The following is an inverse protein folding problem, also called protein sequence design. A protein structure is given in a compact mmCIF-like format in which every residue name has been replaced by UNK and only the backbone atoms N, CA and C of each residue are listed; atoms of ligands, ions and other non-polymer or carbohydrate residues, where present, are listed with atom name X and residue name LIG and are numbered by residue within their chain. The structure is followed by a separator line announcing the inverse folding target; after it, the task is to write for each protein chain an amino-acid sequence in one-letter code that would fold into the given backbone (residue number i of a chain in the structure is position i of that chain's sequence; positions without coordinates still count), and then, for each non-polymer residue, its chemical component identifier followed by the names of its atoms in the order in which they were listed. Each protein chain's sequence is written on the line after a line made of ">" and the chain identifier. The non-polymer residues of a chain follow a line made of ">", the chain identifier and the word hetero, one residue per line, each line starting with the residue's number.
data_IF_655511358492
#
_entry.id   IF_655511358492
#
_cell.length_a   1.000
_cell.length_b   1.000
_cell.length_c   1.000
_cell.angle_alpha   90.00
_cell.angle_beta   90.00
_cell.angle_gamma   90.00
#
_symmetry.space_group_name_H-M   'P 1'
#
loop_
_entity.id
_entity.type
_entity.pdbx_description
1 polymer ?
#
# COMPACT_ATOMS: atom_id res chain seq x y z
N UNK A 1 -25.15 2.57 -2.05
CA UNK A 1 -25.15 4.01 -1.50
C UNK A 1 -24.23 4.68 -2.42
N UNK A 2 -24.91 5.37 -4.00
CA UNK A 2 -23.76 5.69 -4.82
C UNK A 2 -24.10 7.78 -5.06
N UNK A 3 -25.22 7.70 -4.25
CA UNK A 3 -25.53 9.56 -4.03
C UNK A 3 -25.64 10.12 -2.92
N UNK A 4 -24.46 10.72 -2.38
CA UNK A 4 -23.71 11.10 -0.95
C UNK A 4 -25.00 12.00 -0.54
N UNK A 5 -26.38 12.57 -0.90
CA UNK A 5 -26.90 13.12 -0.85
C UNK A 5 -28.21 12.55 -0.68
N UNK A 6 -28.48 11.34 -1.02
CA UNK A 6 -29.48 10.29 -0.51
C UNK A 6 -28.85 9.01 -0.33
N UNK A 7 -28.59 8.94 0.92
CA UNK A 7 -27.90 7.44 0.85
C UNK A 7 -29.11 5.83 1.34
N UNK A 8 -30.08 6.64 1.43
CA UNK A 8 -31.35 5.91 1.22
C UNK A 8 -31.93 5.30 -0.63
N UNK A 9 -31.50 5.90 -0.95
CA UNK A 9 -31.85 5.98 -2.71
C UNK A 9 -32.38 4.54 -2.94
N UNK A 10 -33.67 4.36 -3.36
CA UNK A 10 -33.73 2.91 -4.32
C UNK A 10 -33.27 3.32 -5.81
N UNK A 11 -32.17 3.00 -6.15
CA UNK A 11 -31.85 3.27 -7.59
C UNK A 11 -32.82 2.82 -8.83
N UNK A 12 -33.90 1.78 -8.59
CA UNK A 12 -34.96 1.40 -9.44
C UNK A 12 -36.38 1.92 -9.47
N UNK A 13 -36.32 3.35 -8.83
CA UNK A 13 -37.33 4.00 -8.52
C UNK A 13 -38.06 3.87 -7.63
N UNK A 14 -38.14 2.96 -6.55
CA UNK A 14 -39.14 2.71 -5.43
C UNK A 14 -39.27 3.80 -4.57
N UNK A 15 -39.77 3.21 -2.89
CA UNK A 15 -39.50 3.91 -2.04
C UNK A 15 -38.64 4.16 -1.37
N UNK A 16 -37.18 5.24 -0.95
CA UNK A 16 -36.10 4.73 -0.88
C UNK A 16 -36.55 4.69 0.74
N UNK A 17 -35.33 3.74 1.24
CA UNK A 17 -34.82 3.42 2.43
C UNK A 17 -34.98 4.68 3.85
N UNK A 18 -35.23 4.03 4.68
CA UNK A 18 -35.13 5.19 5.71
C UNK A 18 -33.84 4.81 6.22
N UNK A 19 -32.91 5.56 6.41
CA UNK A 19 -31.33 5.75 6.37
C UNK A 19 -31.21 5.83 8.72
N UNK A 20 -30.64 5.19 8.98
CA UNK A 20 -30.05 5.57 10.65
C UNK A 20 -28.72 5.22 10.88
N UNK A 21 -28.24 6.43 11.38
CA UNK A 21 -26.40 6.39 11.29
C UNK A 21 -25.45 6.11 10.26
N UNK A 22 -26.33 6.30 9.06
CA UNK A 22 -25.63 6.34 8.09
C UNK A 22 -25.09 7.66 7.96
N UNK A 23 -24.07 8.12 7.28
CA UNK A 23 -23.18 9.39 6.67
C UNK A 23 -22.22 9.34 5.48
N UNK A 24 -22.28 10.14 4.90
CA UNK A 24 -21.89 10.50 3.59
C UNK A 24 -20.41 10.17 3.04
N UNK A 25 -19.74 10.06 4.38
CA UNK A 25 -18.57 9.00 4.47
C UNK A 25 -18.68 7.63 4.83
N UNK A 26 -19.66 6.88 5.49
CA UNK A 26 -19.93 5.37 4.83
C UNK A 26 -19.78 4.79 3.26
N UNK A 27 -20.30 5.87 2.59
CA UNK A 27 -19.65 5.62 1.07
C UNK A 27 -18.51 5.03 0.83
N UNK A 28 -18.58 3.51 0.43
CA UNK A 28 -17.52 3.23 -0.57
C UNK A 28 -17.27 3.58 -1.92
N UNK A 29 -16.04 3.62 -2.73
CA UNK A 29 -15.83 3.22 -4.14
C UNK A 29 -16.16 1.96 -4.73
N UNK A 30 -15.36 0.90 -3.64
CA UNK A 30 -15.71 -0.57 -3.37
C UNK A 30 -16.83 -1.27 -4.28
N UNK A 31 -16.79 -1.73 -5.47
CA UNK A 31 -18.54 -2.70 -5.51
C UNK A 31 -18.78 -3.92 -5.98
N UNK A 32 -19.92 -4.30 -6.22
CA UNK A 32 -19.73 -6.24 -6.53
C UNK A 32 -19.01 -6.65 -8.04
N UNK A 33 -19.08 -5.17 -8.52
CA UNK A 33 -17.95 -5.16 -9.76
C UNK A 33 -16.86 -5.12 -9.95
N UNK A 34 -16.04 -4.11 -8.68
CA UNK A 34 -14.80 -3.45 -8.98
C UNK A 34 -14.20 -3.65 -7.42
N UNK A 35 -13.69 -4.35 -6.97
CA UNK A 35 -13.14 -4.30 -5.80
C UNK A 35 -11.66 -4.23 -5.31
N UNK A 36 -11.34 -3.21 -5.00
CA UNK A 36 -9.99 -3.12 -4.61
C UNK A 36 -9.49 -3.97 -3.62
N UNK A 37 -8.23 -3.76 -3.26
CA UNK A 37 -6.94 -4.57 -2.71
C UNK A 37 -7.46 -4.52 -1.45
N UNK A 38 -7.13 -5.32 -0.21
CA UNK A 38 -6.72 -4.87 1.51
C UNK A 38 -5.85 -5.70 1.47
N UNK A 39 -5.41 -5.93 2.99
CA UNK A 39 -4.59 -6.29 3.48
C UNK A 39 -5.05 -7.93 3.77
N UNK A 40 -4.55 -8.47 3.41
CA UNK A 40 -4.96 -10.02 3.76
C UNK A 40 -5.18 -11.11 4.87
N UNK A 41 -5.89 -11.59 5.85
CA UNK A 41 -5.68 -11.97 6.88
C UNK A 41 -5.69 -13.12 6.92
N UNK A 42 -5.62 -14.24 6.14
CA UNK A 42 -5.44 -15.39 5.54
C UNK A 42 -3.58 -15.69 5.33
N UNK A 43 -2.64 -14.34 5.30
CA UNK A 43 -1.69 -14.50 5.16
C UNK A 43 -1.00 -15.39 6.67
N UNK A 44 0.07 -16.36 6.82
CA UNK A 44 0.07 -17.20 7.58
C UNK A 44 1.11 -16.71 8.95
N UNK A 45 1.86 -15.34 8.26
CA UNK A 45 2.58 -14.45 9.02
C UNK A 45 1.86 -13.47 10.02
N UNK A 46 0.29 -13.59 9.74
CA UNK A 46 -0.62 -12.81 10.52
C UNK A 46 -0.28 -13.47 12.36
N UNK A 47 0.83 -13.87 12.97
CA UNK A 47 0.61 -14.16 14.38
C UNK A 47 -0.50 -13.23 15.37
N UNK A 48 -0.72 -13.86 16.32
CA UNK A 48 -1.83 -13.41 17.15
C UNK A 48 -1.19 -11.67 17.37
N UNK A 49 -0.38 -10.83 17.11
CA UNK A 49 0.17 -9.63 17.50
C UNK A 49 -0.09 -8.97 16.46
N UNK A 50 -0.93 -9.14 15.48
CA UNK A 50 -1.24 -8.44 14.55
C UNK A 50 -2.80 -8.07 14.54
N UNK A 51 -3.30 -7.28 14.74
CA UNK A 51 -5.38 -6.72 14.54
C UNK A 51 -5.30 -6.08 13.29
N UNK A 52 -5.98 -6.32 12.15
CA UNK A 52 -6.59 -5.93 11.16
C UNK A 52 -8.13 -5.04 11.35
N UNK A 53 -8.17 -3.73 10.98
CA UNK A 53 -9.59 -3.41 11.65
C UNK A 53 -10.04 -2.60 9.86
N UNK A 54 -10.59 -1.75 10.01
CA UNK A 54 -11.34 -0.90 9.01
C UNK A 54 -11.33 -2.04 7.68
N UNK A 55 -11.98 -2.93 7.65
CA UNK A 55 -12.31 -3.28 6.40
C UNK A 55 -10.67 -4.14 6.05
N UNK A 56 -9.99 -4.66 6.95
CA UNK A 56 -8.72 -5.10 6.77
C UNK A 56 -7.81 -4.41 5.63
N UNK A 57 -7.81 -2.61 5.76
CA UNK A 57 -7.05 -1.55 5.50
C UNK A 57 -6.01 -1.15 6.77
N UNK A 58 -6.25 -1.06 8.10
CA UNK A 58 -5.86 -0.61 9.23
C UNK A 58 -5.25 -2.04 9.94
N UNK A 59 -3.88 -1.33 9.79
CA UNK A 59 -3.23 -3.13 10.70
C UNK A 59 -2.46 -2.33 11.80
N UNK A 60 -2.73 -2.72 13.09
CA UNK A 60 -2.20 -2.83 14.35
C UNK A 60 -0.90 -3.80 14.54
N UNK A 61 0.09 -3.51 14.58
CA UNK A 61 1.19 -4.88 14.83
C UNK A 61 2.25 -4.35 16.79
N UNK A 62 2.23 -5.33 17.23
CA UNK A 62 2.48 -5.31 18.63
C UNK A 62 4.02 -6.18 18.57
N UNK A 63 3.96 -5.68 20.17
CA UNK A 63 5.51 -5.26 20.43
C UNK A 63 6.51 -6.53 20.22
N UNK A 64 5.86 -7.21 20.28
CA UNK A 64 7.14 -8.87 20.51
C UNK A 64 7.58 -9.51 19.62
N UNK A 65 7.65 -9.17 18.39
CA UNK A 65 8.46 -10.12 17.34
C UNK A 65 8.91 -9.52 16.28
N UNK A 66 10.39 -9.62 15.71
CA UNK A 66 10.92 -9.02 14.57
C UNK A 66 10.22 -9.95 13.47
N UNK A 67 10.57 -9.18 12.07
CA UNK A 67 10.23 -9.98 11.00
C UNK A 67 8.84 -9.92 10.79
N UNK A 68 7.78 -9.86 11.00
CA UNK A 68 6.69 -9.91 10.67
C UNK A 68 6.10 -9.04 9.52
N UNK A 69 5.29 -9.37 8.86
CA UNK A 69 4.68 -8.65 7.42
C UNK A 69 3.16 -9.21 7.21
N UNK A 70 2.25 -7.86 6.55
CA UNK A 70 1.06 -8.30 5.92
C UNK A 70 0.90 -7.75 4.74
N UNK A 71 0.89 -8.89 3.71
CA UNK A 71 0.41 -8.97 2.58
C UNK A 71 -0.71 -8.13 1.80
N UNK A 72 -1.10 -7.38 1.10
CA UNK A 72 -1.72 -7.32 0.34
C UNK A 72 -2.74 -8.66 -0.32
N UNK A 73 -4.57 -8.75 -1.14
CA UNK A 73 -4.74 -9.75 -1.08
C UNK A 73 -4.47 -10.12 -2.70
N UNK A 74 -4.05 -8.95 -3.36
CA UNK A 74 -3.60 -8.98 -4.64
C UNK A 74 -2.16 -9.15 -5.37
N UNK A 75 -1.90 -9.73 -6.02
CA UNK A 75 -0.53 -10.14 -6.68
C UNK A 75 -0.58 -9.55 -8.26
N UNK A 76 0.56 -9.11 -8.16
CA UNK A 76 1.21 -8.24 -9.49
C UNK A 76 1.67 -8.91 -10.42
N UNK A 77 1.92 -8.76 -11.64
CA UNK A 77 2.72 -9.11 -12.51
C UNK A 77 3.45 -8.48 -13.68
N UNK A 78 2.66 -6.90 -13.97
CA UNK A 78 2.71 -6.70 -15.24
C UNK A 78 1.88 -5.25 -14.64
N UNK A 79 2.10 -4.31 -15.47
CA UNK A 79 1.24 -2.85 -15.10
C UNK A 79 1.89 -2.47 -14.38
N UNK A 80 1.37 -0.97 -14.18
CA UNK A 80 1.73 0.37 -13.20
C UNK A 80 0.49 0.32 -12.45
N UNK A 81 1.21 0.18 -11.06
CA UNK A 81 0.44 0.41 -9.47
C UNK A 81 0.51 1.70 -8.67
N UNK A 82 -0.68 1.90 -7.94
CA UNK A 82 -0.41 3.05 -7.36
C UNK A 82 -1.13 2.68 -6.10
N UNK A 83 -0.48 3.11 -4.68
CA UNK A 83 -1.34 3.13 -3.54
C UNK A 83 -0.36 3.64 -2.54
N UNK A 84 -1.16 4.21 -1.07
CA UNK A 84 -0.84 5.15 -0.31
C UNK A 84 -1.04 4.23 1.20
N UNK A 85 0.14 4.68 2.23
CA UNK A 85 -0.02 4.12 3.25
C UNK A 85 0.46 5.17 4.18
N UNK A 86 -0.70 5.45 5.04
CA UNK A 86 -0.02 6.16 6.30
C UNK A 86 0.25 5.57 7.39
N UNK A 87 1.15 6.51 8.05
CA UNK A 87 1.64 5.32 9.54
C UNK A 87 0.77 6.81 10.61
N UNK A 88 -0.42 5.60 10.99
CA UNK A 88 -1.13 6.62 12.08
C UNK A 88 -0.34 7.10 13.83
N UNK A 89 0.23 6.11 13.86
CA UNK A 89 0.93 6.58 15.01
C UNK A 89 2.24 4.66 15.16
N UNK A 90 2.69 5.25 15.78
CA UNK A 90 4.24 4.69 16.47
C UNK A 90 4.42 4.92 18.12
N UNK A 91 5.65 4.15 18.55
CA UNK A 91 5.71 4.24 20.50
C UNK A 91 7.51 4.66 19.86
N UNK A 92 8.34 4.69 19.05
CA UNK A 92 9.23 4.63 18.39
C UNK A 92 10.07 4.92 17.33
N UNK A 93 11.05 4.87 16.48
CA UNK A 93 11.32 5.42 15.64
C UNK A 93 11.12 4.17 14.20
N UNK A 94 10.39 4.61 13.04
CA UNK A 94 9.33 3.73 12.26
C UNK A 94 10.32 2.79 11.83
N UNK A 95 10.80 1.29 12.61
CA UNK A 95 11.92 0.67 11.49
C UNK A 95 10.55 -0.46 10.73
N UNK A 96 9.12 -0.26 10.11
CA UNK A 96 8.32 -0.51 9.50
C UNK A 96 8.70 0.11 8.06
N UNK A 97 8.63 -1.38 7.31
CA UNK A 97 8.97 -1.40 5.85
C UNK A 97 7.96 -0.82 5.09
N UNK A 98 7.44 0.01 4.17
CA UNK A 98 6.37 -0.14 3.16
C UNK A 98 6.94 -0.61 1.91
N UNK A 99 6.31 -1.64 1.34
CA UNK A 99 7.32 -1.81 -0.11
C UNK A 99 6.41 -3.15 -0.90
N UNK A 100 7.35 -3.68 -1.48
CA UNK A 100 6.36 -5.20 -2.37
C UNK A 100 7.65 -6.30 -1.82
N UNK A 101 6.77 -7.26 -2.17
CA UNK A 101 7.70 -8.71 -2.18
C UNK A 101 6.65 -9.87 -2.74
N UNK A 102 8.04 -11.14 -3.16
CA UNK A 102 7.72 -11.81 -3.48
C UNK A 102 7.01 -13.10 -3.11
N UNK A 103 7.41 -13.05 -1.48
CA UNK A 103 7.11 -14.03 -0.54
C UNK A 103 5.88 -14.25 -0.15
N UNK A 104 5.04 -15.41 0.20
CA UNK A 104 4.08 -15.62 0.65
C UNK A 104 4.82 -16.41 1.77
N UNK A 105 4.62 -15.72 2.92
CA UNK A 105 5.53 -16.03 3.93
C UNK A 105 4.51 -16.72 5.15
N UNK A 106 4.96 -17.86 5.35
CA UNK A 106 4.95 -18.96 6.31
C UNK A 106 5.30 -19.28 7.78
N UNK A 107 5.12 -18.96 8.89
CA UNK A 107 5.06 -19.17 10.08
C UNK A 107 6.29 -19.95 11.17
N UNK A 108 6.52 -20.86 9.98
CA UNK A 108 7.71 -21.52 9.73
C UNK A 108 9.09 -21.09 9.83
N UNK A 109 9.62 -19.85 9.88
CA UNK A 109 10.30 -19.43 9.41
C UNK A 109 10.91 -17.72 10.37
N UNK A 110 11.72 -18.09 11.24
CA UNK A 110 12.21 -17.36 12.32
C UNK A 110 13.28 -17.15 12.22
N UNK A 111 13.65 -15.87 11.62
CA UNK A 111 14.78 -15.08 11.72
C UNK A 111 15.63 -14.77 10.36
N UNK A 112 15.20 -14.93 9.12
CA UNK A 112 15.89 -14.91 8.05
C UNK A 112 15.15 -14.29 6.84
N UNK A 113 13.90 -14.09 7.38
CA UNK A 113 12.52 -14.35 5.93
C UNK A 113 11.76 -13.14 6.37
N UNK A 114 12.34 -11.80 7.12
CA UNK A 114 12.25 -10.64 6.75
C UNK A 114 11.76 -9.90 5.76
N UNK A 115 10.84 -9.21 5.13
CA UNK A 115 11.00 -8.29 4.60
C UNK A 115 12.28 -7.20 4.63
N UNK A 116 13.16 -6.97 3.22
CA UNK A 116 13.74 -6.50 2.72
C UNK A 116 15.34 -7.20 2.77
N UNK A 117 14.64 -8.68 3.21
CA UNK A 117 16.32 -9.35 3.14
C UNK A 117 16.55 -10.34 1.95
N UNK A 118 14.91 -10.77 1.33
CA UNK A 118 14.40 -11.60 0.35
C UNK A 118 15.67 -10.65 -1.06
N UNK A 119 16.33 -11.32 -1.91
CA UNK A 119 16.38 -10.96 -3.29
C UNK A 119 15.42 -9.37 -3.90
N UNK A 120 14.00 -10.47 -4.15
CA UNK A 120 12.72 -9.63 -4.30
C UNK A 120 12.10 -8.69 -3.44
N UNK A 121 12.68 -8.29 -2.41
CA UNK A 121 12.20 -7.47 -1.12
C UNK A 121 12.32 -6.26 -1.48
N UNK A 122 11.69 -5.21 -1.59
CA UNK A 122 12.15 -3.71 -1.65
C UNK A 122 11.05 -2.88 -1.16
N UNK A 123 11.75 -2.63 -0.27
CA UNK A 123 11.69 -1.17 1.01
C UNK A 123 11.67 -0.17 1.63
N UNK A 124 11.17 1.21 1.55
CA UNK A 124 11.49 2.01 2.19
C UNK A 124 11.04 2.25 3.75
N UNK A 125 12.07 2.28 4.65
CA UNK A 125 11.69 2.73 6.22
C UNK A 125 11.97 3.61 6.31
N UNK A 126 11.28 4.25 7.56
CA UNK A 126 10.97 5.84 8.20
C UNK A 126 12.23 6.04 8.96
N UNK A 127 13.46 5.34 9.82
CA UNK A 127 14.03 5.43 10.52
C UNK A 127 15.37 6.44 10.16
N UNK A 128 15.74 7.04 10.80
CA UNK A 128 17.39 7.55 10.71
C UNK A 128 17.82 8.33 9.43
N UNK A 129 16.78 8.76 8.92
CA UNK A 129 16.99 9.50 7.65
C UNK A 129 16.44 9.02 6.36
N UNK A 130 15.33 7.81 6.49
CA UNK A 130 14.85 7.20 5.91
C UNK A 130 16.15 6.43 4.77
N UNK A 131 15.59 5.00 5.09
CA UNK A 131 16.28 3.88 3.96
C UNK A 131 15.34 3.16 3.16
N UNK A 132 16.29 3.05 2.27
CA UNK A 132 15.85 1.70 1.15
C UNK A 132 16.26 0.13 1.58
N UNK A 133 15.56 -1.01 1.71
CA UNK A 133 16.19 -2.11 1.68
C UNK A 133 15.89 -3.53 1.06
N UNK A 134 16.67 -3.48 0.69
CA UNK A 134 17.10 -4.89 -0.30
C UNK A 134 18.07 -6.24 -0.02
N UNK A 135 17.53 -7.44 -0.12
CA UNK A 135 18.52 -8.19 -0.06
C UNK A 135 19.37 -8.39 1.59
N UNK A 136 18.71 -7.43 2.36
CA UNK A 136 19.13 -7.26 3.65
C UNK A 136 20.20 -6.16 4.08
N UNK A 137 20.37 -5.40 2.95
CA UNK A 137 21.10 -3.86 2.55
C UNK A 137 20.79 -2.68 3.11
N UNK A 138 20.58 -1.66 3.91
CA UNK A 138 20.19 -0.46 4.48
C UNK A 138 20.80 0.54 3.54
N UNK A 139 20.08 1.27 2.69
CA UNK A 139 20.60 2.04 2.13
C UNK A 139 20.60 3.68 2.41
N UNK A 140 21.23 4.72 2.69
CA UNK A 140 20.33 6.05 3.28
C UNK A 140 19.63 6.91 1.88
N UNK A 141 18.72 6.92 1.92
CA UNK A 141 17.49 7.28 1.37
C UNK A 141 16.08 8.08 1.41
N UNK A 142 16.29 9.31 0.72
CA UNK A 142 14.80 10.36 1.02
C UNK A 142 14.89 10.55 2.62
N UNK A 143 13.70 11.16 2.75
CA UNK A 143 13.33 11.55 4.00
C UNK A 143 13.19 10.22 5.05
N UNK A 144 13.24 10.42 6.48
CA UNK A 144 12.32 10.05 7.95
C UNK A 144 10.91 10.02 7.64
N UNK A 145 10.30 8.83 7.64
CA UNK A 145 8.98 9.05 7.89
C UNK A 145 8.31 9.12 9.43
N UNK A 146 7.20 9.13 9.88
CA UNK A 146 6.73 9.47 11.12
C UNK A 146 5.38 9.52 11.12
N UNK A 147 4.76 9.17 12.47
CA UNK A 147 2.65 9.56 12.45
C UNK A 147 2.48 10.58 11.65
N UNK A 148 1.47 11.09 11.58
CA UNK A 148 0.69 11.38 10.21
C UNK A 148 1.64 11.34 8.70
N UNK A 149 2.45 10.76 8.78
CA UNK A 149 2.82 11.33 7.25
C UNK A 149 2.37 9.67 6.43
N UNK A 150 1.86 10.17 4.94
CA UNK A 150 1.77 9.29 4.00
C UNK A 150 2.41 8.90 2.94
N UNK A 151 3.03 7.60 2.89
CA UNK A 151 3.74 6.98 1.71
C UNK A 151 3.04 6.52 0.60
N UNK A 152 3.46 7.13 -0.48
CA UNK A 152 2.88 6.56 -1.80
C UNK A 152 3.66 5.38 -2.32
N UNK A 153 3.02 4.61 -2.41
CA UNK A 153 3.91 3.50 -3.65
C UNK A 153 3.55 3.77 -5.34
N UNK A 154 4.71 3.92 -6.08
CA UNK A 154 4.24 4.03 -7.90
C UNK A 154 5.14 2.68 -8.12
N UNK A 155 4.65 1.56 -8.31
CA UNK A 155 5.58 0.56 -9.02
C UNK A 155 5.40 0.43 -10.44
N UNK A 156 6.43 0.56 -11.14
CA UNK A 156 6.33 0.35 -12.24
C UNK A 156 6.72 -1.42 -13.10
N UNK A 157 5.95 -2.21 -13.04
CA UNK A 157 6.38 -3.61 -13.26
C UNK A 157 6.72 -3.81 -14.95
N UNK A 158 6.36 -2.73 -16.09
CA UNK A 158 6.39 -2.33 -17.86
C UNK A 158 7.90 -2.13 -17.36
N UNK A 159 8.54 -1.54 -16.73
CA UNK A 159 9.82 -0.52 -17.08
C UNK A 159 11.05 -1.32 -15.42
N UNK A 160 9.93 -2.16 -14.47
CA UNK A 160 10.82 -3.06 -13.95
C UNK A 160 11.49 -1.65 -12.56
N UNK A 161 10.39 -0.38 -12.21
CA UNK A 161 11.06 0.18 -11.19
C UNK A 161 9.93 0.28 -10.10
N UNK A 162 10.53 0.98 -9.16
CA UNK A 162 9.37 1.25 -8.01
C UNK A 162 9.92 2.70 -7.24
N UNK A 163 9.22 3.18 -7.01
CA UNK A 163 9.29 4.72 -6.61
C UNK A 163 8.23 5.18 -5.46
N UNK A 164 9.05 5.82 -4.24
CA UNK A 164 8.27 5.81 -2.98
C UNK A 164 8.29 7.42 -2.80
N UNK A 165 7.02 8.16 -2.60
CA UNK A 165 6.72 9.41 -2.21
C UNK A 165 6.42 9.58 -0.38
N UNK A 166 6.87 10.72 -0.19
CA UNK A 166 6.65 11.13 1.03
C UNK A 166 5.38 12.21 1.29
N UNK A 167 4.40 12.49 1.33
CA UNK A 167 3.33 13.54 1.59
C UNK A 167 3.33 14.01 -0.09
N UNK A 168 3.54 13.20 -1.11
CA UNK A 168 3.44 13.79 -2.49
C UNK A 168 4.61 14.41 -3.07
N UNK A 169 5.78 14.12 -2.20
CA UNK A 169 7.23 14.41 -2.78
C UNK A 169 8.26 13.21 -2.97
N UNK A 170 8.19 13.01 -4.40
CA UNK A 170 8.98 11.45 -4.69
C UNK A 170 10.25 11.61 -4.18
N UNK A 171 10.62 10.51 -3.65
CA UNK A 171 11.94 10.51 -2.70
C UNK A 171 13.15 9.72 -3.62
N UNK A 172 14.30 10.44 -3.62
CA UNK A 172 15.72 10.03 -3.87
C UNK A 172 16.71 10.31 -3.01
N UNK A 173 18.06 9.82 -3.20
CA UNK A 173 19.52 10.21 -2.81
C UNK A 173 19.66 11.78 -3.26
N UNK A 174 18.96 12.96 -2.87
CA UNK A 174 19.41 13.70 -3.41
C UNK A 174 18.68 14.54 -4.45
N UNK A 175 17.64 13.81 -5.02
CA UNK A 175 16.94 14.14 -5.95
C UNK A 175 15.21 14.10 -5.77
N UNK A 176 14.66 13.92 -6.96
CA UNK A 176 13.32 13.46 -7.01
C UNK A 176 12.49 13.14 -7.48
N UNK A 177 12.73 11.55 -7.68
CA UNK A 177 12.01 10.26 -8.29
C UNK A 177 11.13 10.49 -9.68
N UNK A 178 10.95 10.11 -10.82
CA UNK A 178 10.21 10.50 -11.51
C UNK A 178 9.47 9.00 -11.96
N UNK A 179 8.19 8.93 -11.60
CA UNK A 179 7.61 7.36 -12.31
C UNK A 179 6.95 7.38 -13.28
N UNK A 180 6.83 8.67 -14.23
CA UNK A 180 6.69 8.71 -15.29
C UNK A 180 7.32 8.72 -16.40
N UNK A 181 9.23 8.83 -15.89
CA UNK A 181 9.87 8.87 -16.82
C UNK A 181 10.35 7.21 -17.67
N UNK A 182 9.67 6.14 -17.59
CA UNK A 182 9.42 5.09 -18.25
C UNK A 182 10.14 4.06 -18.21
N UNK A 183 11.10 4.05 -19.42
CA UNK A 183 12.23 3.00 -19.28
C UNK A 183 13.39 3.66 -18.60
N UNK A 184 13.47 5.20 -18.77
CA UNK A 184 14.55 6.01 -17.99
C UNK A 184 14.83 5.61 -16.69
N UNK A 185 13.83 5.54 -16.47
CA UNK A 185 13.64 4.91 -14.52
C UNK A 185 14.54 6.00 -13.99
N UNK A 186 14.32 7.33 -14.28
CA UNK A 186 14.88 8.25 -13.43
C UNK A 186 14.32 8.07 -12.24
N UNK A 187 15.72 8.32 -11.26
CA UNK A 187 16.27 8.57 -9.75
C UNK A 187 14.74 7.28 -8.95
N UNK A 188 14.83 6.52 -9.92
CA UNK A 188 14.03 5.43 -9.25
C UNK A 188 14.91 4.65 -8.13
N UNK A 189 13.52 4.20 -6.59
CA UNK A 189 14.21 4.21 -5.54
C UNK A 189 15.12 2.77 -5.37
N UNK A 190 14.15 1.57 -6.65
CA UNK A 190 14.83 0.33 -7.25
C UNK A 190 14.64 0.03 -8.37
N UNK A 191 15.74 -0.45 -9.57
CA UNK A 191 15.54 -1.59 -10.23
C UNK A 191 15.26 -2.64 -9.44
N UNK A 192 13.78 -3.26 -10.07
CA UNK A 192 13.66 -4.66 -9.65
C UNK A 192 13.46 -5.25 -10.64
N UNK A 193 13.66 -6.65 -10.42
CA UNK A 193 13.89 -7.98 -10.95
C UNK A 193 12.41 -8.20 -11.57
N UNK A 194 12.26 -8.98 -12.86
CA UNK A 194 10.91 -9.05 -13.42
C UNK A 194 9.84 -9.96 -12.51
N UNK A 195 8.66 -9.48 -12.72
CA UNK A 195 7.65 -10.67 -11.31
C UNK A 195 7.97 -12.44 -12.26
N UNK A 196 8.17 -12.59 -13.52
CA UNK A 196 8.60 -13.69 -13.78
C UNK A 196 10.06 -14.47 -13.41
N UNK A 197 10.87 -14.10 -12.75
CA UNK A 197 11.74 -14.01 -12.23
C UNK A 197 11.72 -14.61 -10.26
N UNK A 198 11.04 -14.60 -9.58
CA UNK A 198 10.12 -14.22 -8.66
C UNK A 198 9.85 -16.06 -8.65
N UNK A 199 9.99 -16.39 -6.99
CA UNK A 199 9.59 -17.69 -6.62
C UNK A 199 7.87 -17.99 -6.71
N UNK A 200 7.34 -17.07 -6.40
CA UNK A 200 5.47 -16.88 -6.85
C UNK A 200 5.41 -16.72 -8.20
N UNK A 201 6.00 -15.80 -8.78
CA UNK A 201 5.47 -15.30 -10.11
C UNK A 201 4.84 -14.20 -10.02
N UNK A 202 4.64 -13.29 -8.72
CA UNK A 202 4.14 -11.98 -7.92
C UNK A 202 4.71 -11.19 -7.69
N UNK A 203 4.64 -9.91 -7.43
CA UNK A 203 4.91 -8.98 -6.58
C UNK A 203 3.64 -8.45 -5.58
N UNK A 204 3.75 -8.54 -4.05
CA UNK A 204 2.88 -8.29 -3.28
C UNK A 204 2.87 -6.79 -2.35
N UNK A 205 2.37 -5.14 -2.64
CA UNK A 205 2.13 -4.84 -1.67
C UNK A 205 2.23 -5.20 -0.17
N UNK A 206 3.19 -4.97 0.81
CA UNK A 206 3.45 -5.78 2.10
C UNK A 206 3.82 -4.26 2.75
N UNK A 207 3.41 -4.38 4.06
CA UNK A 207 3.90 -4.24 5.29
C UNK A 207 4.51 -4.94 6.24
N UNK A 208 6.00 -4.45 6.69
CA UNK A 208 6.94 -5.51 7.41
C UNK A 208 7.26 -4.80 8.76
N UNK A 209 7.35 -5.28 10.17
CA UNK A 209 8.19 -4.72 11.23
C UNK A 209 9.74 -5.61 11.62
N UNK A 210 10.54 -4.63 12.08
CA UNK A 210 11.77 -4.93 11.78
C UNK A 210 11.69 -5.03 13.77
N UNK A 211 11.80 -4.19 14.34
CA UNK A 211 12.05 -4.08 15.82
C UNK A 211 10.62 -3.92 16.30
N UNK A 212 11.71 -3.49 17.95
CA UNK A 212 10.18 -3.45 18.89
C UNK A 212 9.02 -2.02 19.36
N UNK A 213 9.05 -1.67 18.06
CA UNK A 213 8.08 -0.45 18.17
C UNK A 213 6.13 -0.83 17.50
N UNK A 214 5.67 -0.23 18.06
CA UNK A 214 4.05 -0.78 17.70
C UNK A 214 3.31 0.06 16.96
N UNK A 215 3.98 0.16 15.40
CA UNK A 215 3.21 0.82 14.35
C UNK A 215 1.76 0.38 14.39
N UNK A 216 0.63 1.69 14.40
CA UNK A 216 -0.36 1.21 13.62
C UNK A 216 -0.30 2.01 12.07
N UNK A 217 -0.43 1.00 11.13
CA UNK A 217 -0.39 1.89 9.52
C UNK A 217 -2.12 1.50 8.96
N UNK A 218 -2.34 2.10 7.93
CA UNK A 218 -3.60 2.50 7.26
C UNK A 218 -3.49 2.66 5.72
N UNK A 219 -3.93 1.64 5.07
CA UNK A 219 -3.63 1.41 3.38
C UNK A 219 -5.18 1.95 2.66
N UNK A 220 -4.22 2.99 1.51
CA UNK A 220 -5.79 3.22 0.91
C UNK A 220 -4.75 2.74 -0.42
N UNK A 221 -5.64 1.83 -1.00
CA UNK A 221 -5.84 0.95 -2.65
C UNK A 221 -6.59 1.44 -3.14
N UNK A 222 -7.27 2.82 -2.70
CA UNK A 222 -7.98 3.71 -3.46
C UNK A 222 -9.76 3.44 -3.12
N UNK A 223 -9.87 1.98 -2.72
CA UNK A 223 -11.27 1.55 -2.30
C UNK A 223 -12.04 2.67 -1.27
N UNK A 224 -12.41 2.06 0.09
CA UNK A 224 -12.77 2.73 1.54
C UNK A 224 -11.66 3.04 2.21
N UNK A 225 -11.40 4.47 2.90
CA UNK A 225 -11.11 5.13 3.79
C UNK A 225 -11.35 5.06 5.09
N UNK A 226 -10.86 4.87 6.41
CA UNK A 226 -11.50 5.33 7.55
C UNK A 226 -11.31 7.07 7.52
N UNK A 227 -12.08 7.24 9.26
CA UNK A 227 -11.64 8.96 9.45
C UNK A 227 -10.14 9.30 9.55
N UNK A 228 -9.00 7.78 10.64
CA UNK A 228 -7.91 7.89 10.45
C UNK A 228 -6.83 7.87 9.47
N UNK A 229 -7.84 8.05 8.04
CA UNK A 229 -7.09 8.59 6.75
C UNK A 229 -7.54 9.19 5.81
N UNK A 230 -8.42 10.02 6.46
CA UNK A 230 -9.32 10.72 6.11
C UNK A 230 -8.79 11.82 4.35
N UNK A 231 -8.59 11.74 3.37
CA UNK A 231 -9.12 11.57 2.33
C UNK A 231 -9.41 13.32 2.66
N UNK A 232 -8.69 14.23 1.72
CA UNK A 232 -9.06 15.78 1.71
C UNK A 232 -9.13 16.56 -0.07
N UNK A 233 -7.92 15.41 -0.93
CA UNK A 233 -8.05 15.84 -2.00
C UNK A 233 -8.84 15.24 -2.95
N UNK A 234 -9.35 13.77 -2.70
CA UNK A 234 -10.01 13.12 -3.88
C UNK A 234 -9.02 12.71 -4.84
N UNK A 235 -8.24 12.26 -5.58
CA UNK A 235 -7.50 11.82 -6.72
C UNK A 235 -7.80 10.44 -7.10
N UNK A 236 -8.00 10.39 -8.31
CA UNK A 236 -8.59 9.11 -8.56
C UNK A 236 -7.46 8.73 -9.91
N UNK A 237 -7.44 7.56 -10.30
CA UNK A 237 -6.47 7.56 -11.58
C UNK A 237 -7.13 7.71 -13.06
N UNK A 238 -6.40 7.37 -14.10
CA UNK A 238 -6.83 7.83 -15.54
C UNK A 238 -7.54 6.93 -15.70
N UNK A 239 -8.65 5.88 -15.01
CA UNK A 239 -9.49 5.64 -15.57
C UNK A 239 -10.41 5.78 -14.70
N UNK A 240 -10.48 6.91 -13.79
CA UNK A 240 -11.65 7.33 -12.90
C UNK A 240 -11.61 6.49 -11.56
N UNK A 241 -11.05 5.35 -11.51
CA UNK A 241 -10.89 4.30 -10.21
C UNK A 241 -9.95 5.02 -8.79
N UNK A 242 -10.83 4.84 -7.79
CA UNK A 242 -9.46 5.17 -6.27
C UNK A 242 -10.08 6.65 -5.86
N UNK A 243 -9.66 6.93 -4.58
CA UNK A 243 -10.01 8.03 -4.03
C UNK A 243 -8.33 8.24 -3.15
N UNK A 244 -7.67 8.91 -4.08
CA UNK A 244 -6.31 8.96 -3.03
C UNK A 244 -5.78 10.30 -2.75
N UNK A 245 -5.23 10.80 -1.48
CA UNK A 245 -5.00 11.96 -0.80
C UNK A 245 -4.07 12.65 -2.01
N UNK A 246 -3.35 12.38 -2.58
CA UNK A 246 -2.13 12.57 -3.62
C UNK A 246 -2.69 11.77 -5.16
N UNK A 247 -2.20 13.06 -5.90
CA UNK A 247 -2.23 12.73 -7.36
C UNK A 247 -1.49 11.56 -7.78
N UNK A 248 -2.59 10.42 -8.65
CA UNK A 248 -1.79 9.28 -9.01
C UNK A 248 -0.81 9.84 -10.40
N UNK A 249 0.19 9.15 -10.35
CA UNK A 249 1.10 9.13 -11.80
C UNK A 249 0.53 9.00 -13.06
N UNK A 250 0.49 10.03 -13.90
CA UNK A 250 0.34 9.86 -15.10
C UNK A 250 0.56 8.27 -15.65
N UNK A 251 -0.57 7.02 -15.89
CA UNK A 251 -0.12 6.04 -16.69
C UNK A 251 -0.09 4.65 -15.72
N UNK A 252 -0.30 4.95 -14.17
CA UNK A 252 -0.46 4.32 -12.74
C UNK A 252 -2.05 4.15 -12.61
N UNK A 253 -2.35 2.93 -12.40
CA UNK A 253 -3.51 2.44 -11.68
C UNK A 253 -3.86 1.81 -10.32
N UNK A 254 -5.05 2.30 -9.48
CA UNK A 254 -5.34 1.95 -8.39
C UNK A 254 -5.38 0.28 -8.52
N UNK A 255 -4.65 -0.28 -7.40
CA UNK A 255 -4.88 -1.74 -7.48
C UNK A 255 -6.51 -2.80 -7.03
N UNK A 256 -7.26 -2.57 -8.45
CA UNK A 256 -8.81 -3.23 -8.43
C UNK A 256 -8.81 -3.64 -9.77
N UNK A 257 -9.66 -4.47 -8.83
CA UNK A 257 -10.41 -5.88 -10.43
C UNK A 257 -10.27 -5.24 -11.81
N UNK A 258 -10.91 -4.48 -11.93
CA UNK A 258 -10.97 -3.72 -13.33
C UNK A 258 -9.96 -3.30 -14.06
N UNK A 259 -8.78 -2.60 -13.16
CA UNK A 259 -7.59 -2.55 -13.47
C UNK A 259 -7.00 -3.62 -13.87
N UNK A 260 -6.96 -4.34 -13.07
CA UNK A 260 -6.04 -5.76 -12.79
C UNK A 260 -6.36 -6.92 -14.34
N UNK A 261 -7.91 -6.30 -14.85
CA UNK A 261 -8.72 -7.01 -15.73
C UNK A 261 -7.78 -6.59 -16.98
N UNK A 262 -6.94 -5.38 -16.83
CA UNK A 262 -6.94 -4.26 -18.24
C UNK A 262 -5.48 -4.63 -18.39
N UNK A 263 -4.68 -4.50 -17.33
CA UNK A 263 -3.44 -3.84 -16.86
C UNK A 263 -2.65 -5.50 -16.41
N UNK A 264 -3.39 -6.09 -15.69
CA UNK A 264 -2.78 -6.94 -14.30
C UNK A 264 -2.34 -8.39 -15.48
#
# INVERSE_FOLDING_TARGET
>A
FEDSGNLGNDANGGTDFTETNLVATDQSTDTCTNNFATLNPLTTWMSSDYTLSEGNLKISIGNNTEGKAALATFGLTTGKWYWEVKLISTTGDSYAQIGITDEIYNDADSGSNKQGYGDYDYGYRGEGGGKKVNAGNYVNYGDSYGAGDVIGVALDLDNLAIYFHKNGTYQASGAVGDPTSGASRTNATFNISAASSTASGYYFPVIAKEDADDPIFEFNFGGTNSASFAISSGNADANGYGNFEYAVPSGYYSICTKNLAEFG
#
